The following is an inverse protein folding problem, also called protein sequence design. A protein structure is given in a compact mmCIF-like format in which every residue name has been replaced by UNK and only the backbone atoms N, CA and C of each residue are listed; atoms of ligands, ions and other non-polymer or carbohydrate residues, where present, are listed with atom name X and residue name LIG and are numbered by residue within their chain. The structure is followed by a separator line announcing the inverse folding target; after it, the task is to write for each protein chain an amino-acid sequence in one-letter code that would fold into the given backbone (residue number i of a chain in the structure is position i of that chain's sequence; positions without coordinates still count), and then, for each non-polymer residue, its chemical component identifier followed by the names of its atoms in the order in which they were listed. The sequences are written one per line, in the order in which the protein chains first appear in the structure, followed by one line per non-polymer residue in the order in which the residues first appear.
data_IF_176418278866
#
_entry.id   IF_176418278866
#
_cell.length_a   1.000
_cell.length_b   1.000
_cell.length_c   1.000
_cell.angle_alpha   90.00
_cell.angle_beta   90.00
_cell.angle_gamma   90.00
#
_symmetry.space_group_name_H-M   'P 1'
#
loop_
_entity.id
_entity.type
_entity.pdbx_description
1 polymer ?
#
# COMPACT_ATOMS: atom_id res chain seq x y z
N UNK A 1 -27.22 -17.54 -25.26
CA UNK A 1 -27.51 -16.41 -25.18
C UNK A 1 -27.32 -15.76 -23.81
N UNK A 2 -27.93 -16.42 -22.37
CA UNK A 2 -27.88 -16.33 -21.39
C UNK A 2 -26.82 -16.36 -20.29
N UNK A 3 -25.91 -16.84 -21.33
CA UNK A 3 -24.52 -17.64 -20.54
C UNK A 3 -23.55 -16.67 -20.97
N UNK A 4 -23.24 -16.16 -22.12
CA UNK A 4 -22.44 -15.14 -22.94
C UNK A 4 -23.30 -13.65 -22.25
N UNK A 5 -24.53 -13.77 -21.94
CA UNK A 5 -24.62 -11.98 -21.31
C UNK A 5 -24.23 -11.85 -19.75
N UNK A 6 -24.71 -13.12 -19.16
CA UNK A 6 -23.51 -13.79 -17.57
C UNK A 6 -22.25 -13.11 -17.30
N UNK A 7 -21.30 -14.11 -18.69
CA UNK A 7 -20.17 -13.42 -18.73
C UNK A 7 -19.89 -12.17 -18.93
N UNK A 8 -20.62 -11.52 -20.11
CA UNK A 8 -19.69 -9.94 -19.91
C UNK A 8 -20.38 -9.61 -18.56
N UNK A 9 -21.49 -9.04 -18.17
CA UNK A 9 -21.21 -8.68 -17.03
C UNK A 9 -21.27 -8.76 -15.50
N UNK A 10 -20.54 -10.09 -15.06
CA UNK A 10 -19.79 -10.56 -13.80
C UNK A 10 -18.48 -9.90 -14.59
N UNK A 11 -18.26 -9.84 -15.53
CA UNK A 11 -16.59 -9.09 -16.03
C UNK A 11 -16.45 -7.91 -16.38
N UNK A 12 -17.87 -7.16 -16.43
CA UNK A 12 -17.66 -5.51 -16.04
C UNK A 12 -17.36 -5.38 -14.49
N UNK A 13 -18.29 -6.51 -13.52
CA UNK A 13 -18.32 -6.02 -11.79
C UNK A 13 -16.95 -6.22 -11.66
N UNK A 14 -16.24 -7.62 -11.74
CA UNK A 14 -14.99 -7.77 -11.40
C UNK A 14 -13.91 -6.55 -12.05
N UNK A 15 -14.18 -5.89 -12.77
CA UNK A 15 -13.24 -4.38 -13.85
C UNK A 15 -13.64 -3.69 -12.46
N UNK A 16 -14.69 -3.14 -12.18
CA UNK A 16 -15.53 -2.34 -11.43
C UNK A 16 -14.48 -2.60 -10.02
N UNK A 17 -14.55 -4.00 -9.66
CA UNK A 17 -14.10 -3.78 -8.62
C UNK A 17 -12.56 -3.49 -8.56
N UNK A 18 -11.65 -3.66 -9.76
CA UNK A 18 -10.28 -3.68 -9.59
C UNK A 18 -10.18 -2.16 -9.62
N UNK A 19 -11.15 -1.28 -10.44
CA UNK A 19 -10.72 -0.06 -10.68
C UNK A 19 -10.72 0.68 -9.09
N UNK A 20 -11.74 0.25 -8.39
CA UNK A 20 -12.19 0.99 -7.06
C UNK A 20 -11.02 0.39 -6.31
N UNK A 21 -10.64 -0.62 -6.46
CA UNK A 21 -8.96 -1.08 -5.34
C UNK A 21 -8.12 -0.62 -5.72
N UNK A 22 -7.45 0.30 -7.13
CA UNK A 22 -6.72 0.92 -7.18
C UNK A 22 -6.94 2.06 -6.75
N UNK A 23 -7.51 3.06 -6.89
CA UNK A 23 -8.37 4.65 -6.63
C UNK A 23 -8.22 4.51 -5.16
N UNK A 24 -8.85 3.53 -4.32
CA UNK A 24 -9.36 3.65 -2.78
C UNK A 24 -7.54 3.13 -2.37
N UNK A 25 -6.53 2.80 -2.89
CA UNK A 25 -5.03 2.53 -2.51
C UNK A 25 -4.33 3.75 -3.10
N UNK A 26 -4.48 4.39 -3.75
CA UNK A 26 -3.83 6.09 -4.26
C UNK A 26 -4.12 6.90 -3.31
N UNK A 27 -5.51 6.69 -3.08
CA UNK A 27 -5.88 7.68 -1.87
C UNK A 27 -5.80 7.54 -0.50
N UNK A 28 -5.72 6.25 0.24
CA UNK A 28 -5.35 5.85 1.34
C UNK A 28 -3.48 6.26 1.24
N UNK A 29 -2.99 5.83 -0.18
CA UNK A 29 -1.27 6.32 0.58
C UNK A 29 -0.90 7.55 1.04
N UNK A 30 -1.81 8.17 -0.13
CA UNK A 30 -0.95 9.58 -0.56
C UNK A 30 -0.54 10.57 0.13
N UNK A 31 -1.68 10.39 1.27
CA UNK A 31 -1.21 11.83 2.55
C UNK A 31 -0.97 11.54 4.11
N UNK A 32 -0.61 9.72 4.03
CA UNK A 32 -0.27 8.87 5.11
C UNK A 32 -1.36 9.33 6.83
N UNK A 33 -2.74 9.41 6.15
CA UNK A 33 -3.73 9.54 7.55
C UNK A 33 -3.99 11.30 7.46
N UNK A 34 -4.12 12.41 6.33
CA UNK A 34 -4.17 13.53 5.88
C UNK A 34 -5.55 13.28 5.67
N UNK A 35 -6.56 14.52 4.96
CA UNK A 35 -7.95 14.56 4.67
C UNK A 35 -8.39 13.50 3.52
N UNK A 36 -7.25 13.22 2.57
CA UNK A 36 -7.60 12.32 1.65
C UNK A 36 -8.16 10.90 1.77
N UNK A 37 -6.38 10.01 2.68
CA UNK A 37 -6.84 9.36 3.82
C UNK A 37 -8.37 9.12 4.16
N UNK A 38 -8.48 10.11 5.07
CA UNK A 38 -9.71 10.24 5.48
C UNK A 38 -10.45 9.65 4.93
N UNK A 39 -11.27 10.62 4.09
CA UNK A 39 -12.36 10.82 3.01
C UNK A 39 -12.42 9.32 2.10
N UNK A 40 -11.01 8.78 1.64
CA UNK A 40 -11.38 6.94 1.14
C UNK A 40 -11.00 6.26 1.79
N UNK A 41 -11.30 6.50 3.38
CA UNK A 41 -12.00 5.84 4.67
C UNK A 41 -13.19 5.74 4.70
N UNK A 42 -13.68 6.67 5.01
CA UNK A 42 -15.16 7.01 4.90
C UNK A 42 -15.89 6.06 3.58
N UNK A 43 -15.29 6.77 2.34
CA UNK A 43 -15.78 5.39 0.98
C UNK A 43 -15.71 3.95 1.11
N UNK A 44 -14.61 3.73 1.68
CA UNK A 44 -14.42 2.29 2.00
C UNK A 44 -15.08 1.55 2.95
N UNK A 45 -15.29 2.44 3.98
CA UNK A 45 -16.33 1.52 5.00
C UNK A 45 -17.77 1.77 4.55
N UNK A 46 -18.15 2.68 4.14
CA UNK A 46 -19.86 2.78 3.49
C UNK A 46 -19.93 1.57 2.41
N UNK A 47 -19.19 0.98 1.31
CA UNK A 47 -19.30 0.22 1.00
C UNK A 47 -19.67 -1.32 1.34
N UNK A 48 -18.45 -0.97 2.58
CA UNK A 48 -18.58 -2.42 3.58
C UNK A 48 -19.78 -2.74 4.11
N UNK A 49 -20.01 -1.74 4.88
CA UNK A 49 -21.23 -1.86 5.76
C UNK A 49 -22.55 -1.97 4.58
N UNK A 50 -22.70 -1.44 3.64
CA UNK A 50 -23.51 -1.78 2.33
C UNK A 50 -23.65 -3.17 1.39
N UNK A 51 -22.66 -3.67 2.51
CA UNK A 51 -22.24 -4.89 1.73
C UNK A 51 -21.70 -5.23 0.46
N UNK A 52 -21.36 -3.76 -0.11
CA UNK A 52 -21.03 -3.71 -1.86
C UNK A 52 -19.60 -4.32 -2.03
N UNK A 53 -18.37 -3.62 -1.23
CA UNK A 53 -17.08 -4.19 -1.52
C UNK A 53 -16.28 -4.08 -0.32
N UNK A 54 -15.79 -4.93 -0.51
CA UNK A 54 -15.00 -5.58 1.09
C UNK A 54 -14.11 -4.29 1.20
N UNK A 55 -13.34 -3.94 2.33
CA UNK A 55 -12.54 -2.83 3.05
C UNK A 55 -11.06 -3.21 2.43
N UNK A 56 -10.91 -4.50 1.67
CA UNK A 56 -9.69 -5.24 1.80
C UNK A 56 -8.44 -4.44 1.05
N UNK A 57 -8.67 -3.35 0.00
CA UNK A 57 -8.32 -2.49 -0.45
C UNK A 57 -7.13 -1.79 0.14
N UNK A 58 -8.09 -0.68 1.24
CA UNK A 58 -7.48 0.17 2.05
C UNK A 58 -6.71 -0.56 3.05
N UNK A 59 -6.88 -1.83 3.34
CA UNK A 59 -6.52 -2.06 4.71
C UNK A 59 -5.02 -2.35 4.33
N UNK A 60 -4.48 -3.29 3.20
CA UNK A 60 -3.45 -3.87 2.60
C UNK A 60 -2.84 -1.93 2.36
N UNK A 61 -3.30 -1.27 1.82
CA UNK A 61 -3.05 0.12 1.39
C UNK A 61 -2.49 0.91 2.40
N UNK A 62 -2.97 1.07 3.34
CA UNK A 62 -2.71 1.90 5.01
C UNK A 62 -1.03 1.29 5.36
N UNK A 63 -0.91 -0.18 5.13
CA UNK A 63 0.70 -0.45 5.88
C UNK A 63 1.74 -0.43 4.75
N UNK A 64 1.25 -0.37 3.42
CA UNK A 64 2.56 -0.88 2.40
C UNK A 64 3.23 0.87 2.32
N UNK A 65 3.16 1.52 2.62
CA UNK A 65 4.30 2.92 2.77
C UNK A 65 5.20 2.75 3.93
N UNK A 66 4.77 2.45 5.09
CA UNK A 66 5.51 2.53 6.28
C UNK A 66 6.42 1.27 6.22
N UNK A 67 5.81 0.25 5.50
CA UNK A 67 6.72 -1.22 5.37
C UNK A 67 7.65 -0.87 4.02
N UNK A 68 7.12 -0.61 3.34
CA UNK A 68 8.13 0.05 2.20
C UNK A 68 9.06 0.61 2.69
N UNK A 69 8.98 2.04 3.04
CA UNK A 69 10.30 2.83 3.59
C UNK A 69 10.93 2.45 4.40
N UNK A 70 10.59 1.93 5.23
CA UNK A 70 11.22 0.76 6.00
C UNK A 70 12.27 -0.67 5.72
N UNK A 71 11.83 -0.69 4.92
CA UNK A 71 12.48 -2.10 3.88
C UNK A 71 13.59 -1.30 3.11
N UNK A 72 13.17 -0.03 2.65
CA UNK A 72 13.99 0.89 1.53
C UNK A 72 15.52 0.70 2.51
N UNK A 73 15.42 1.31 3.47
CA UNK A 73 16.35 1.60 4.52
C UNK A 73 17.46 0.25 5.41
N UNK A 74 16.40 -0.69 5.37
CA UNK A 74 17.30 -2.04 4.99
C UNK A 74 18.48 -2.35 3.94
N UNK A 75 17.66 -2.18 2.86
CA UNK A 75 18.26 -2.55 2.22
C UNK A 75 19.54 -1.77 0.53
N UNK A 76 18.95 -0.34 1.25
CA UNK A 76 19.69 0.42 0.20
C UNK A 76 21.12 0.19 0.08
N UNK A 77 21.79 0.43 1.38
CA UNK A 77 23.12 0.17 1.37
C UNK A 77 24.00 -1.27 1.00
N UNK A 78 23.18 -2.46 0.89
CA UNK A 78 22.84 -3.74 0.13
C UNK A 78 23.10 -4.24 -1.31
N UNK A 79 22.02 -3.19 -1.92
CA UNK A 79 21.71 -2.95 -3.51
C UNK A 79 22.45 -2.13 -4.31
N UNK A 80 22.49 -0.87 -3.79
CA UNK A 80 23.88 0.06 -4.41
C UNK A 80 25.05 0.53 -3.91
N UNK A 81 25.72 -0.01 -2.70
CA UNK A 81 27.10 0.22 -2.17
C UNK A 81 26.75 1.68 -0.82
N UNK A 82 25.67 2.36 -1.42
CA UNK A 82 25.73 3.76 -0.97
C UNK A 82 24.33 3.78 0.33
N UNK A 83 24.59 4.91 1.19
CA UNK A 83 24.03 5.52 2.26
C UNK A 83 22.90 6.32 1.70
N UNK A 84 21.39 5.69 1.13
CA UNK A 84 20.80 6.92 0.51
C UNK A 84 19.87 8.02 1.03
N UNK A 85 19.64 7.84 2.13
CA UNK A 85 18.71 8.16 3.11
C UNK A 85 19.79 8.73 4.24
N UNK A 86 19.15 9.94 4.93
CA UNK A 86 19.43 10.99 5.60
C UNK A 86 19.90 9.94 6.90
N UNK A 87 20.69 10.10 8.09
CA UNK A 87 21.60 9.44 9.50
C UNK A 87 19.85 9.18 10.09
N UNK A 88 18.86 10.39 10.47
CA UNK A 88 17.95 10.03 11.20
C UNK A 88 16.97 9.13 10.56
N UNK A 89 17.17 8.93 9.17
CA UNK A 89 15.85 8.03 8.58
C UNK A 89 16.14 6.65 8.66
N UNK A 90 17.47 6.31 8.90
CA UNK A 90 17.80 4.38 9.17
C UNK A 90 16.42 4.24 10.89
N UNK A 91 16.89 5.06 11.93
CA UNK A 91 16.37 4.37 12.93
C UNK A 91 14.75 4.35 12.68
N UNK A 92 14.32 5.36 12.07
CA UNK A 92 12.98 6.11 12.01
C UNK A 92 12.58 4.74 11.24
N UNK A 93 13.16 4.50 10.03
CA UNK A 93 12.80 3.43 9.08
C UNK A 93 12.24 2.21 10.09
N UNK A 94 12.82 1.70 11.16
CA UNK A 94 12.59 0.82 11.73
C UNK A 94 11.33 0.98 12.60
N UNK A 95 10.97 2.21 13.16
CA UNK A 95 9.71 2.64 14.15
C UNK A 95 9.23 2.65 12.91
N UNK A 96 8.93 3.01 12.09
CA UNK A 96 7.95 3.03 10.57
C UNK A 96 6.89 1.56 10.46
N UNK A 97 8.32 0.53 10.28
CA UNK A 97 7.37 -0.93 10.14
C UNK A 97 6.67 -0.93 11.44
N UNK A 98 7.51 -1.06 12.57
CA UNK A 98 6.83 -1.37 13.87
C UNK A 98 5.19 -0.16 13.93
N UNK A 99 5.30 0.38 13.49
CA UNK A 99 3.99 1.34 13.46
C UNK A 99 2.93 0.76 12.09
N UNK A 100 3.74 0.59 11.25
CA UNK A 100 3.00 -0.22 10.13
C UNK A 100 1.87 -2.20 11.14
N UNK A 101 2.67 -2.89 11.33
CA UNK A 101 2.34 -3.08 12.42
C UNK A 101 1.32 -3.42 13.15
N UNK A 102 1.32 -1.92 13.48
CA UNK A 102 -0.29 -1.78 14.33
C UNK A 102 -0.78 -0.97 13.53
N UNK A 103 -1.09 -1.13 12.47
CA UNK A 103 -2.04 -0.24 11.51
C UNK A 103 -1.54 1.19 10.93
N UNK A 104 -0.50 1.66 11.59
CA UNK A 104 -0.31 3.19 11.72
C UNK A 104 0.94 3.82 9.98
N UNK A 105 -0.42 3.83 9.52
CA UNK A 105 0.42 4.82 7.92
C UNK A 105 1.26 6.44 8.62
N UNK A 106 1.28 6.85 9.67
CA UNK A 106 1.94 8.01 10.03
C UNK A 106 3.62 7.98 9.78
N UNK A 107 4.07 6.52 10.45
CA UNK A 107 5.32 6.34 10.04
C UNK A 107 6.47 6.59 9.11
N UNK A 108 5.42 6.58 7.82
CA UNK A 108 6.43 7.45 6.73
C UNK A 108 6.29 8.98 6.31
N UNK A 109 5.72 9.41 7.10
CA UNK A 109 6.09 11.04 7.21
C UNK A 109 7.46 11.14 7.01
N UNK A 110 8.30 11.02 7.75
CA UNK A 110 9.25 11.96 8.03
C UNK A 110 10.21 11.56 6.56
N UNK A 111 9.94 10.40 5.98
CA UNK A 111 10.57 10.18 4.77
C UNK A 111 9.77 11.16 3.51
N UNK A 112 8.36 11.00 3.84
CA UNK A 112 7.54 12.14 2.85
C UNK A 112 8.00 13.98 3.07
N UNK A 113 8.69 13.87 3.98
CA UNK A 113 8.87 14.84 4.71
C UNK A 113 10.07 15.87 3.46
N UNK A 114 11.35 14.22 3.80
CA UNK A 114 12.99 14.37 3.88
C UNK A 114 12.83 14.43 2.04
N UNK A 115 12.02 13.41 1.60
CA UNK A 115 12.12 13.58 -0.22
C UNK A 115 10.80 13.12 -0.60
N UNK A 116 9.93 14.18 -1.32
CA UNK A 116 8.10 13.99 -0.91
C UNK A 116 8.24 13.64 -2.58
N UNK A 117 9.33 13.46 -3.59
CA UNK A 117 9.31 13.42 -4.99
C UNK A 117 9.95 12.06 -5.09
N UNK A 118 10.34 11.45 -4.18
CA UNK A 118 10.62 10.09 -4.26
C UNK A 118 10.21 9.42 -3.34
N UNK A 119 9.38 9.86 -2.32
CA UNK A 119 8.81 8.68 -1.26
C UNK A 119 6.99 8.84 -2.18
N UNK A 120 6.73 9.56 -2.14
CA UNK A 120 4.90 9.73 -2.44
C UNK A 120 4.50 8.80 -3.55
N UNK A 121 5.53 9.27 -5.04
CA UNK A 121 5.18 8.25 -6.37
C UNK A 121 5.65 6.49 -5.54
N UNK A 122 6.31 6.33 -4.92
CA UNK A 122 7.44 4.74 -4.78
C UNK A 122 6.43 4.10 -4.42
N UNK A 123 5.57 4.93 -2.77
CA UNK A 123 4.20 4.23 -2.13
C UNK A 123 3.40 4.19 -2.56
N UNK A 124 2.95 4.91 -3.25
CA UNK A 124 1.49 4.85 -4.09
C UNK A 124 1.44 3.72 -5.05
N UNK A 125 2.43 4.12 -6.18
CA UNK A 125 2.69 2.74 -6.84
C UNK A 125 2.47 1.54 -6.22
N UNK A 126 3.31 1.41 -4.70
CA UNK A 126 3.59 -0.23 -4.18
C UNK A 126 2.36 -0.12 -3.40
N UNK A 127 1.09 0.74 -2.97
CA UNK A 127 0.01 0.35 -2.47
C UNK A 127 -0.77 -0.18 -3.69
N UNK A 128 -0.85 0.84 -4.35
CA UNK A 128 -2.13 0.46 -5.98
C UNK A 128 -1.51 -1.19 -6.52
N UNK A 129 -0.57 -1.43 -6.52
CA UNK A 129 0.30 -2.77 -6.99
C UNK A 129 0.06 -3.73 -5.71
N UNK A 130 0.23 -3.74 -4.50
CA UNK A 130 0.35 -4.58 -4.07
C UNK A 130 -1.60 -4.92 -3.10
N UNK A 131 -2.23 -3.66 -2.76
CA UNK A 131 -3.50 -3.95 -3.14
C UNK A 131 -4.60 -4.59 -3.94
N UNK A 132 -3.81 -3.95 -5.17
CA UNK A 132 -5.17 -4.08 -6.50
C UNK A 132 -4.84 -5.56 -6.70
N UNK A 133 -3.57 -6.65 -6.82
CA UNK A 133 -2.78 -7.84 -6.27
C UNK A 133 -3.58 -8.65 -5.50
N UNK A 134 -3.88 -8.16 -4.34
CA UNK A 134 -4.58 -9.45 -3.54
C UNK A 134 -5.76 -9.30 -3.83
N UNK A 135 -6.72 -7.83 -4.25
CA UNK A 135 -8.20 -8.15 -4.50
C UNK A 135 -8.19 -8.86 -5.60
N UNK A 136 -7.39 -8.81 -6.87
CA UNK A 136 -7.96 -9.88 -8.22
C UNK A 136 -7.65 -11.01 -7.81
N UNK A 137 -6.11 -11.50 -7.21
CA UNK A 137 -6.19 -12.80 -6.83
C UNK A 137 -6.85 -12.98 -4.88
N UNK A 138 -8.16 -12.76 -4.88
CA UNK A 138 -8.98 -13.21 -4.32
C UNK A 138 -9.54 -12.57 -2.76
N UNK A 139 -8.50 -11.77 -2.40
CA UNK A 139 -8.17 -11.93 -0.63
C UNK A 139 -9.52 -10.77 -0.45
N UNK A 140 -9.89 -11.26 0.44
CA UNK A 140 -11.46 -10.25 1.15
C UNK A 140 -11.16 -10.30 2.63
N UNK A 141 -11.70 -8.97 3.10
CA UNK A 141 -11.28 -8.33 4.75
C UNK A 141 -12.65 -7.59 4.31
N UNK A 142 -13.69 -8.23 5.24
CA UNK A 142 -14.67 -7.44 5.65
C UNK A 142 -14.88 -6.38 6.87
N UNK A 143 -14.08 -7.48 8.00
CA UNK A 143 -14.14 -6.60 9.16
C UNK A 143 -13.26 -5.19 9.12
N UNK A 144 -13.17 -4.46 9.71
CA UNK A 144 -12.61 -2.84 9.55
C UNK A 144 -11.31 -2.98 10.91
N UNK A 145 -10.43 -4.16 10.42
CA UNK A 145 -9.50 -4.33 11.38
C UNK A 145 -8.29 -4.03 10.81
N UNK A 146 -6.97 -3.74 11.95
CA UNK A 146 -5.71 -3.44 11.27
C UNK A 146 -5.50 -4.76 10.40
N UNK A 147 -4.43 -3.65 9.73
CA UNK A 147 -4.28 -4.93 8.37
C UNK A 147 -3.43 -6.78 8.54
N UNK A 148 -2.72 -6.32 9.84
CA UNK A 148 -1.82 -7.17 9.80
C UNK A 148 -2.53 -8.11 10.73
N UNK A 149 -3.43 -7.52 11.84
CA UNK A 149 -4.16 -8.31 12.78
C UNK A 149 -5.80 -8.58 12.50
N UNK A 150 -5.98 -8.52 11.65
CA UNK A 150 -7.35 -9.06 10.56
C UNK A 150 -7.05 -10.37 10.39
N UNK A 151 -5.83 -10.55 9.98
CA UNK A 151 -5.41 -12.54 9.88
C UNK A 151 -6.85 -13.44 10.38
N UNK A 152 -7.21 -13.70 11.13
CA UNK A 152 -8.33 -14.39 11.90
C UNK A 152 -9.71 -14.34 10.82
N UNK A 153 -10.40 -12.78 10.44
CA UNK A 153 -11.11 -12.52 9.57
C UNK A 153 -11.00 -12.16 7.95
N UNK A 154 -10.09 -12.70 7.88
CA UNK A 154 -9.34 -12.35 6.10
C UNK A 154 -9.83 -13.97 5.47
N UNK A 155 -10.02 -14.08 4.21
CA UNK A 155 -10.19 -14.73 3.42
C UNK A 155 -9.09 -15.00 2.35
N UNK A 156 -8.56 -16.02 2.33
CA UNK A 156 -7.11 -16.23 1.77
C UNK A 156 -6.27 -15.67 2.17
N UNK A 157 -5.70 -15.34 3.21
CA UNK A 157 -4.73 -14.82 3.84
C UNK A 157 -3.32 -15.02 3.38
N UNK A 158 -3.06 -15.92 2.41
CA UNK A 158 -1.37 -16.00 1.95
C UNK A 158 -1.42 -15.14 1.00
N UNK A 159 -2.39 -14.78 0.24
CA UNK A 159 -2.46 -13.94 -0.63
C UNK A 159 -2.81 -12.77 -0.43
N UNK A 160 -3.03 -12.50 0.85
CA UNK A 160 -3.44 -10.58 1.53
C UNK A 160 -2.14 -10.49 1.68
N UNK A 161 -1.29 -11.32 2.22
CA UNK A 161 0.11 -11.10 3.00
C UNK A 161 1.07 -11.15 1.90
N UNK A 162 0.86 -11.74 0.93
CA UNK A 162 1.71 -11.46 -0.15
C UNK A 162 1.35 -9.91 -0.99
N UNK A 163 0.42 -9.93 -0.60
CA UNK A 163 0.10 -8.59 -1.36
C UNK A 163 0.43 -7.24 -0.57
N UNK A 164 0.26 -7.44 0.97
CA UNK A 164 1.42 -6.42 1.35
C UNK A 164 2.81 -6.37 1.17
N UNK A 165 3.15 -7.52 0.68
CA UNK A 165 4.66 -7.79 0.76
C UNK A 165 5.52 -7.50 -0.80
N UNK A 166 4.14 -7.72 -1.63
CA UNK A 166 4.41 -7.28 -2.72
C UNK A 166 4.77 -5.57 -3.25
N UNK A 167 3.89 -5.15 -2.46
CA UNK A 167 3.61 -3.72 -2.39
C UNK A 167 4.90 -3.15 -1.60
N UNK A 168 5.35 -3.35 -0.39
CA UNK A 168 5.80 -3.34 0.02
C UNK A 168 7.55 -2.96 -0.35
N UNK A 169 7.38 -4.26 -0.89
CA UNK A 169 8.83 -4.51 -2.16
C UNK A 169 9.35 -3.72 -3.02
N UNK A 170 7.92 -3.42 -3.70
CA UNK A 170 7.93 -2.40 -5.25
C UNK A 170 7.87 -0.96 -4.61
N UNK A 171 7.63 -0.24 -3.33
CA UNK A 171 7.82 0.94 -2.79
C UNK A 171 9.38 0.90 -2.67
N UNK A 172 9.77 -0.26 -1.92
CA UNK A 172 11.42 -0.08 -1.49
C UNK A 172 12.35 -0.24 -2.23
N UNK A 173 11.90 -0.79 -3.40
CA UNK A 173 12.70 -1.00 -4.79
C UNK A 173 12.46 0.85 -5.59
N UNK A 174 11.32 1.14 -5.73
CA UNK A 174 11.20 2.28 -6.67
C UNK A 174 11.59 3.71 -5.85
N UNK A 175 12.00 3.53 -4.30
CA UNK A 175 12.06 4.94 -3.92
C UNK A 175 13.78 4.24 -3.74
N UNK A 176 14.39 3.46 -3.31
CA UNK A 176 16.10 3.03 -3.62
C UNK A 176 16.36 3.62 -5.04
N UNK A 177 15.50 3.15 -5.98
CA UNK A 177 16.48 3.50 -7.49
C UNK A 177 15.93 4.93 -7.86
N UNK A 178 15.01 5.82 -7.36
CA UNK A 178 14.05 6.92 -7.40
C UNK A 178 15.62 8.10 -6.85
N UNK A 179 15.76 7.63 -5.33
CA UNK A 179 17.19 8.46 -4.33
C UNK A 179 18.43 8.17 -5.32
N UNK A 180 18.85 7.02 -5.55
CA UNK A 180 20.05 6.55 -6.73
C UNK A 180 20.17 7.39 -7.72
N UNK A 181 19.32 7.87 -8.60
CA UNK A 181 19.02 8.58 -9.78
C UNK A 181 19.39 9.71 -9.36
N UNK A 182 18.88 10.63 -8.06
CA UNK A 182 19.06 11.97 -8.05
C UNK A 182 20.65 11.78 -7.08
N UNK A 183 21.07 11.13 -6.27
CA UNK A 183 22.19 11.07 -5.95
C UNK A 183 23.42 11.04 -6.98
N UNK A 184 23.25 10.41 -8.13
CA UNK A 184 24.14 10.21 -9.13
C UNK A 184 23.81 12.14 -10.06
N UNK A 185 22.88 12.16 -10.28
CA UNK A 185 22.59 13.79 -10.60
C UNK A 185 23.08 14.99 -9.47
N UNK A 186 23.78 14.15 -8.25
CA UNK A 186 24.66 15.62 -7.65
C UNK A 186 23.36 16.12 -6.82
N UNK A 187 21.83 15.76 -6.42
CA UNK A 187 21.05 16.26 -5.97
C UNK A 187 20.74 15.42 -4.37
#
# INVERSE_FOLDING_TARGET
INGGIRTVLTAAGEKGALMYAMGIAAATAIDLGGPINKAAGFVAFSFTTDHVLPVTARSIAIVIPPIGLGLATIIDRRLTGKRLFNAQLYPQGKTAMFLAFMGISEGAIPFALESPITAIPSYMVGAIVGSTAAVWLGAVQWFPESAIWAWPLVTNLGVYMAGIALGAVITALMVVFLRLMMFRKGK
#
